data_IF_022001523983
#
_entry.id   IF_022001523983
#
_cell.length_a   1.000
_cell.length_b   1.000
_cell.length_c   1.000
_cell.angle_alpha   90.00
_cell.angle_beta   90.00
_cell.angle_gamma   90.00
#
_symmetry.space_group_name_H-M   'P 1'
#
loop_
_entity.id
_entity.type
_entity.pdbx_description
1 polymer ?
#
# COMPACT_ATOMS: atom_id res chain seq x y z
N UNK A 1 38.05 5.54 -2.08
CA UNK A 1 37.18 5.86 -1.27
C UNK A 1 36.31 7.31 -0.82
N UNK A 2 35.25 7.59 -1.47
CA UNK A 2 34.98 9.25 -0.94
C UNK A 2 33.73 8.35 0.00
N UNK A 3 34.76 8.92 1.57
CA UNK A 3 33.90 9.02 2.56
C UNK A 3 32.72 10.12 2.03
N UNK A 4 31.29 8.95 2.11
CA UNK A 4 29.39 10.19 1.68
C UNK A 4 29.76 9.83 3.72
N UNK A 5 29.66 11.37 3.70
CA UNK A 5 29.19 12.20 5.05
C UNK A 5 27.49 11.19 5.35
N UNK A 6 27.52 10.77 6.70
CA UNK A 6 26.36 10.25 7.19
C UNK A 6 25.76 11.09 8.08
N UNK A 7 24.32 11.47 8.45
CA UNK A 7 23.56 11.67 9.74
C UNK A 7 22.82 10.77 10.36
N UNK A 8 22.74 10.72 11.99
CA UNK A 8 22.07 10.15 12.21
C UNK A 8 20.48 11.03 12.37
N UNK A 9 19.40 9.88 12.14
CA UNK A 9 18.23 10.19 11.97
C UNK A 9 17.52 9.15 13.10
N UNK A 10 16.21 9.39 14.00
CA UNK A 10 15.58 8.68 14.75
C UNK A 10 13.98 8.84 14.16
N UNK A 11 13.58 7.43 13.98
CA UNK A 11 12.39 7.18 13.48
C UNK A 11 11.59 6.28 14.50
N UNK A 12 10.27 6.49 15.09
CA UNK A 12 10.17 5.51 16.25
C UNK A 12 10.59 5.66 17.19
N UNK A 13 11.44 4.09 17.91
CA UNK A 13 12.91 4.45 18.71
C UNK A 13 13.99 4.28 18.25
N UNK A 14 14.45 3.68 16.96
CA UNK A 14 15.39 3.40 15.99
C UNK A 14 16.45 4.73 16.00
N UNK A 15 17.63 4.44 16.10
CA UNK A 15 18.52 5.58 15.81
C UNK A 15 19.08 4.81 14.72
N UNK A 16 19.46 5.55 13.49
CA UNK A 16 20.18 4.55 12.45
C UNK A 16 20.92 5.95 11.55
N UNK A 17 22.21 5.59 10.93
CA UNK A 17 22.28 6.38 10.29
C UNK A 17 22.24 6.27 8.71
N UNK A 18 21.73 7.58 8.22
CA UNK A 18 21.71 7.79 6.58
C UNK A 18 22.42 8.11 5.70
N UNK A 19 22.41 8.64 4.90
CA UNK A 19 23.07 9.21 3.57
C UNK A 19 22.98 10.74 4.35
N UNK A 20 23.92 11.80 3.37
CA UNK A 20 23.37 13.30 4.00
C UNK A 20 23.32 13.75 2.42
N UNK A 21 22.40 13.59 1.96
CA UNK A 21 21.87 14.51 0.54
C UNK A 21 21.83 15.80 1.34
N UNK A 22 22.14 16.42 -0.44
CA UNK A 22 21.84 18.10 0.31
C UNK A 22 20.15 18.27 0.15
N UNK A 23 19.19 18.97 1.34
CA UNK A 23 17.92 19.38 1.46
C UNK A 23 17.19 17.80 1.15
N UNK A 24 16.93 17.28 2.18
CA UNK A 24 15.87 16.47 2.75
C UNK A 24 14.51 17.43 2.23
N UNK A 25 14.08 17.03 1.22
CA UNK A 25 12.42 17.96 1.46
C UNK A 25 11.47 17.14 1.72
N UNK A 26 10.82 17.64 3.04
CA UNK A 26 9.37 17.14 3.22
C UNK A 26 8.48 16.63 2.60
N UNK A 27 8.65 17.18 0.85
CA UNK A 27 8.12 17.02 -0.03
C UNK A 27 8.52 16.14 -1.48
N UNK A 28 8.08 14.88 -1.67
CA UNK A 28 8.25 14.53 -3.14
C UNK A 28 9.47 13.26 -2.63
N UNK A 29 9.61 12.23 -3.73
CA UNK A 29 10.02 11.20 -3.78
C UNK A 29 11.83 11.91 -2.93
N UNK A 30 12.29 11.77 -2.51
CA UNK A 30 14.02 11.91 -2.36
C UNK A 30 14.61 11.15 -3.10
N UNK A 31 15.83 12.11 -2.79
CA UNK A 31 17.05 11.78 -4.52
C UNK A 31 18.12 10.72 -3.75
N UNK A 32 17.86 9.63 -5.09
CA UNK A 32 18.99 8.29 -5.00
C UNK A 32 20.24 9.26 -4.97
N UNK A 33 20.98 8.68 -3.79
CA UNK A 33 22.12 8.88 -4.02
C UNK A 33 23.36 7.51 -4.43
N UNK A 34 24.56 7.51 -4.57
CA UNK A 34 25.55 6.50 -4.81
C UNK A 34 25.60 5.37 -3.34
N UNK A 35 25.18 6.14 -2.86
CA UNK A 35 25.70 5.34 -0.95
C UNK A 35 24.39 5.07 0.01
N UNK A 36 23.30 5.00 -1.04
CA UNK A 36 21.98 4.69 -0.22
C UNK A 36 20.90 5.66 -0.44
N UNK A 37 19.51 5.32 0.15
CA UNK A 37 18.36 6.49 0.01
C UNK A 37 17.85 6.11 1.12
N UNK A 38 17.62 7.72 2.02
CA UNK A 38 16.49 7.64 3.14
C UNK A 38 15.46 8.68 2.21
N UNK A 39 13.94 8.36 2.64
CA UNK A 39 13.16 9.21 2.95
C UNK A 39 12.22 9.76 3.83
N UNK A 40 11.97 10.69 4.98
CA UNK A 40 11.71 11.00 5.77
C UNK A 40 10.27 10.63 5.60
N UNK A 41 9.46 11.45 4.59
CA UNK A 41 7.80 11.24 3.70
C UNK A 41 7.56 9.66 3.93
N UNK A 42 8.34 8.83 4.28
CA UNK A 42 8.11 6.92 4.17
C UNK A 42 8.35 6.61 5.61
N UNK A 43 8.13 7.55 6.63
CA UNK A 43 7.96 7.27 8.31
C UNK A 43 6.62 6.35 8.36
N UNK A 44 5.54 7.14 7.87
CA UNK A 44 4.79 6.32 7.89
C UNK A 44 4.24 4.66 7.30
N UNK A 45 4.63 4.89 5.83
CA UNK A 45 4.98 3.73 5.59
C UNK A 45 5.72 1.78 6.74
N UNK A 46 6.55 2.94 7.01
CA UNK A 46 8.10 2.20 7.59
C UNK A 46 7.06 1.58 9.48
N UNK A 47 6.33 2.81 9.69
CA UNK A 47 5.68 2.67 10.69
C UNK A 47 4.50 1.68 10.65
N UNK A 48 3.49 1.24 9.89
CA UNK A 48 2.32 0.64 9.27
C UNK A 48 3.43 -0.57 9.11
N UNK A 49 4.38 -1.04 8.56
CA UNK A 49 5.09 -2.28 8.38
C UNK A 49 5.62 -2.88 9.77
N UNK A 50 6.11 -1.76 10.18
CA UNK A 50 6.83 -2.66 12.06
C UNK A 50 5.48 -3.20 12.73
N UNK A 51 4.17 -2.15 12.32
CA UNK A 51 2.71 -2.98 13.40
C UNK A 51 2.15 -4.31 12.54
N UNK A 52 2.42 -4.64 10.95
CA UNK A 52 2.08 -5.54 10.08
C UNK A 52 2.97 -6.87 10.75
N UNK A 53 4.60 -6.17 10.53
CA UNK A 53 5.28 -7.37 11.28
C UNK A 53 5.34 -7.79 12.50
N UNK A 54 4.91 -7.14 13.57
CA UNK A 54 4.30 -7.26 14.96
C UNK A 54 2.75 -8.15 14.85
N UNK A 55 2.01 -7.97 13.99
CA UNK A 55 1.07 -9.07 14.43
C UNK A 55 1.42 -10.18 13.73
N UNK A 56 2.35 -9.99 12.46
CA UNK A 56 2.61 -11.59 11.89
C UNK A 56 3.05 -12.13 13.09
N UNK A 57 4.14 -11.94 13.64
CA UNK A 57 5.40 -12.74 14.98
C UNK A 57 3.93 -13.70 16.10
N UNK A 58 2.96 -12.48 16.32
CA UNK A 58 2.32 -12.45 17.33
C UNK A 58 1.22 -13.69 17.01
N UNK A 59 0.80 -13.82 15.95
CA UNK A 59 -0.15 -14.89 15.38
C UNK A 59 0.50 -15.99 14.46
N UNK A 60 1.66 -15.62 14.27
CA UNK A 60 2.50 -17.32 13.85
C UNK A 60 3.42 -18.32 14.89
N UNK A 61 3.45 -17.70 15.61
CA UNK A 61 4.19 -18.16 16.62
C UNK A 61 4.84 -19.45 16.42
N UNK A 62 5.53 -18.99 15.77
CA UNK A 62 7.18 -19.62 15.50
C UNK A 62 8.60 -19.13 14.46
N UNK A 63 9.56 -19.28 14.62
CA UNK A 63 10.64 -18.56 14.38
C UNK A 63 10.32 -18.08 12.82
N UNK A 64 10.34 -17.21 12.60
CA UNK A 64 10.11 -16.28 11.47
C UNK A 64 11.19 -15.78 10.71
N UNK A 65 11.22 -15.73 9.32
CA UNK A 65 12.09 -15.21 8.84
C UNK A 65 12.00 -14.46 7.55
N UNK A 66 11.99 -13.13 8.01
CA UNK A 66 11.70 -11.27 7.77
C UNK A 66 13.20 -11.39 6.42
N UNK A 67 12.60 -10.31 5.29
CA UNK A 67 13.62 -10.15 3.91
C UNK A 67 12.89 -8.84 4.49
N UNK A 68 14.26 -7.52 4.50
CA UNK A 68 13.59 -6.22 3.47
C UNK A 68 14.72 -5.94 2.52
N UNK A 69 14.35 -6.33 1.51
CA UNK A 69 14.68 -6.85 -0.07
C UNK A 69 15.43 -5.68 -0.95
N UNK A 70 15.34 -4.39 -0.70
CA UNK A 70 15.52 -3.41 -1.55
C UNK A 70 15.58 -2.77 -0.41
N UNK A 71 16.71 -2.84 0.75
CA UNK A 71 16.82 -2.13 1.70
C UNK A 71 17.49 -0.95 1.90
N UNK A 72 17.76 -0.02 0.55
CA UNK A 72 18.74 0.97 0.82
C UNK A 72 19.69 1.57 2.14
N UNK A 73 19.01 2.17 2.92
CA UNK A 73 19.39 2.62 4.36
C UNK A 73 19.48 1.72 5.30
N UNK A 74 18.47 0.44 5.03
CA UNK A 74 18.29 -0.15 6.35
C UNK A 74 17.49 0.40 7.28
N UNK A 75 16.71 1.58 6.44
CA UNK A 75 15.78 1.89 7.90
C UNK A 75 14.84 0.92 8.32
N UNK A 76 13.83 -0.03 7.26
CA UNK A 76 12.80 -0.35 7.58
C UNK A 76 13.38 -2.41 8.37
N UNK A 77 14.60 -2.54 8.12
CA UNK A 77 15.09 -3.94 8.79
C UNK A 77 15.41 -3.95 9.57
N UNK A 78 16.14 -2.51 10.18
CA UNK A 78 16.63 -2.18 11.46
C UNK A 78 15.80 -1.40 12.32
N UNK A 79 14.66 -1.13 12.23
CA UNK A 79 13.78 -1.04 12.86
C UNK A 79 12.51 -2.18 13.18
N UNK A 80 12.35 -3.18 11.91
CA UNK A 80 12.06 -4.28 11.93
C UNK A 80 12.61 -5.39 13.68
N UNK A 81 14.25 -5.00 13.59
CA UNK A 81 14.88 -5.88 13.97
C UNK A 81 14.72 -5.35 15.51
N UNK A 82 14.85 -3.73 15.81
CA UNK A 82 14.52 -3.11 16.98
C UNK A 82 13.20 -2.98 17.56
N UNK A 83 12.51 -2.58 17.20
CA UNK A 83 11.01 -2.39 17.78
C UNK A 83 10.15 -3.67 17.38
N UNK A 84 10.34 -5.24 16.96
CA UNK A 84 9.38 -6.12 16.75
C UNK A 84 9.39 -6.68 18.16
N UNK A 85 8.79 -7.30 19.11
CA UNK A 85 9.04 -8.04 19.92
C UNK A 85 8.45 -10.12 19.64
N UNK A 86 9.33 -10.62 19.76
CA UNK A 86 9.08 -12.14 19.46
C UNK A 86 10.19 -12.80 18.81
N UNK A 87 9.89 -14.24 18.10
CA UNK A 87 11.14 -15.15 17.26
C UNK A 87 11.36 -14.40 16.20
N UNK A 88 12.10 -14.11 15.97
CA UNK A 88 12.64 -14.01 14.00
C UNK A 88 13.88 -13.50 13.92
N UNK A 89 14.12 -13.70 12.75
CA UNK A 89 15.37 -12.69 11.91
C UNK A 89 15.30 -12.04 11.42
N UNK A 90 15.77 -11.01 11.23
CA UNK A 90 15.53 -10.43 9.77
C UNK A 90 16.79 -10.10 8.66
N UNK A 91 16.75 -10.25 7.32
CA UNK A 91 17.98 -10.03 6.74
C UNK A 91 17.63 -9.04 5.78
N UNK A 92 18.67 -8.03 6.01
CA UNK A 92 18.10 -6.63 5.31
C UNK A 92 19.44 -6.72 4.01
N UNK A 93 18.73 -6.53 3.28
CA UNK A 93 19.27 -7.03 1.66
C UNK A 93 19.69 -5.69 0.80
N UNK A 94 20.70 -5.18 -0.07
CA UNK A 94 20.51 -4.19 -0.79
C UNK A 94 22.26 -4.44 -1.62
N UNK A 95 21.94 -4.75 -3.19
CA UNK A 95 22.59 -4.83 -3.94
C UNK A 95 23.89 -4.40 -3.84
N UNK A 96 23.33 -2.91 -3.75
CA UNK A 96 24.39 -1.66 -3.77
C UNK A 96 26.03 -1.86 -2.34
N UNK A 97 26.82 -2.27 -2.61
CA UNK A 97 27.83 -2.68 -1.84
C UNK A 97 28.00 -1.27 -0.84
N UNK A 98 27.95 -0.02 -0.86
CA UNK A 98 28.31 1.22 0.13
C UNK A 98 26.37 1.03 0.93
N UNK A 99 25.64 1.04 0.19
CA UNK A 99 24.24 0.91 1.19
C UNK A 99 24.35 -0.89 2.16
N UNK A 100 25.10 -2.00 1.49
CA UNK A 100 25.02 -2.94 2.21
C UNK A 100 26.21 -2.86 3.48
N UNK A 101 27.35 -2.32 3.10
CA UNK A 101 27.78 -1.37 4.72
C UNK A 101 27.69 -0.46 5.26
N UNK A 102 26.76 0.30 4.91
CA UNK A 102 26.10 1.30 6.18
C UNK A 102 24.45 0.58 6.61
N UNK A 103 24.03 -0.41 6.36
CA UNK A 103 23.57 -1.27 6.70
C UNK A 103 23.74 -2.21 8.15
N UNK A 104 25.44 -2.64 7.84
CA UNK A 104 26.18 -3.54 8.53
C UNK A 104 26.51 -2.55 9.81
N UNK A 105 26.67 -1.28 10.14
CA UNK A 105 27.44 -0.21 10.50
C UNK A 105 25.29 -0.10 11.60
N UNK A 106 24.22 0.30 11.02
CA UNK A 106 23.01 0.16 11.86
C UNK A 106 22.92 -0.79 12.43
N UNK A 107 23.45 -2.20 12.05
CA UNK A 107 22.64 -3.36 12.79
C UNK A 107 23.82 -3.25 14.03
N UNK A 108 25.33 -3.01 13.53
CA UNK A 108 26.56 -2.68 14.70
C UNK A 108 26.04 -1.65 16.13
N UNK A 109 24.96 -0.28 15.45
CA UNK A 109 25.34 0.58 16.46
C UNK A 109 23.85 0.22 17.41
N UNK A 110 22.53 -0.56 16.68
CA UNK A 110 21.97 -1.05 17.65
C UNK A 110 21.89 -2.18 18.68
N UNK A 111 22.83 -2.74 18.40
CA UNK A 111 23.52 -4.39 18.89
C UNK A 111 22.17 -5.16 18.91
N UNK A 112 22.21 -5.28 17.12
CA UNK A 112 20.84 -5.88 16.57
C UNK A 112 21.25 -7.61 15.93
N UNK A 113 21.24 -9.00 17.05
CA UNK A 113 21.60 -9.93 17.15
C UNK A 113 21.01 -10.76 16.38
N UNK A 114 19.55 -10.10 16.06
CA UNK A 114 18.15 -10.72 15.13
C UNK A 114 18.32 -10.35 13.91
N UNK A 115 19.58 -9.47 13.41
CA UNK A 115 19.52 -8.52 12.21
C UNK A 115 21.07 -9.15 11.33
N UNK A 116 20.65 -9.39 10.32
CA UNK A 116 22.30 -9.99 9.02
C UNK A 116 21.82 -8.60 8.00
N UNK A 117 22.96 -8.58 7.68
CA UNK A 117 22.95 -7.63 6.50
C UNK A 117 23.68 -8.38 5.28
N UNK A 118 22.69 -8.41 4.00
CA UNK A 118 23.37 -9.00 2.88
C UNK A 118 23.61 -7.79 1.65
N UNK A 119 24.38 -8.20 0.39
CA UNK A 119 25.06 -7.49 -0.60
C UNK A 119 24.78 -8.27 -1.86
N UNK A 120 23.05 -8.67 -2.40
CA UNK A 120 22.94 -9.64 -3.14
C UNK A 120 22.54 -8.78 -4.32
N UNK A 121 21.69 -9.65 -5.04
CA UNK A 121 20.67 -8.75 -6.17
C UNK A 121 19.22 -9.87 -5.65
N UNK A 122 18.46 -8.87 -5.67
CA UNK A 122 17.10 -9.32 -4.45
C UNK A 122 16.91 -10.22 -5.40
N UNK A 123 16.79 -10.80 -6.91
CA UNK A 123 15.88 -12.25 -7.46
C UNK A 123 17.24 -13.16 -7.39
N UNK A 124 18.35 -13.31 -6.95
CA UNK A 124 19.24 -13.86 -6.69
C UNK A 124 19.25 -14.75 -5.47
N UNK A 125 19.42 -13.51 -4.40
CA UNK A 125 18.80 -14.16 -3.28
C UNK A 125 17.44 -15.08 -2.45
N UNK A 126 16.78 -14.88 -3.59
CA UNK A 126 15.31 -15.78 -3.29
C UNK A 126 14.97 -16.71 -4.25
N UNK A 127 16.03 -17.24 -5.13
CA UNK A 127 16.53 -18.03 -5.80
C UNK A 127 17.13 -19.24 -4.62
N UNK A 128 17.61 -18.89 -3.61
CA UNK A 128 18.52 -19.92 -2.64
C UNK A 128 17.66 -19.68 -1.50
N UNK A 129 16.97 -18.80 -0.36
CA UNK A 129 16.23 -18.62 0.26
C UNK A 129 15.14 -18.76 0.39
N UNK A 130 14.30 -19.03 0.96
CA UNK A 130 12.90 -18.97 1.27
C UNK A 130 12.48 -17.57 2.69
N UNK A 131 11.32 -17.32 2.67
CA UNK A 131 10.70 -16.10 3.66
C UNK A 131 9.73 -16.32 4.17
N UNK A 132 9.05 -15.67 5.16
CA UNK A 132 7.84 -16.24 6.16
C UNK A 132 7.20 -14.56 5.61
N UNK A 133 7.93 -13.62 5.80
CA UNK A 133 7.84 -11.68 5.11
C UNK A 133 8.96 -11.53 4.17
N UNK A 134 8.36 -10.94 3.03
CA UNK A 134 9.24 -10.57 1.76
C UNK A 134 8.88 -8.71 1.82
N UNK A 135 9.48 -8.04 1.72
CA UNK A 135 9.22 -6.67 1.74
C UNK A 135 10.07 -6.36 0.30
N UNK A 136 9.17 -5.80 -0.94
CA UNK A 136 9.60 -5.60 -1.93
C UNK A 136 9.20 -3.70 -2.23
N UNK A 137 10.20 -3.03 -1.65
CA UNK A 137 9.73 -1.39 -1.80
C UNK A 137 11.17 -0.64 -3.16
N UNK A 138 10.84 -0.95 -3.91
CA UNK A 138 11.90 -0.47 -5.22
C UNK A 138 11.25 1.13 -5.10
N UNK A 139 12.47 1.70 -5.85
CA UNK A 139 11.85 2.96 -6.61
C UNK A 139 10.89 2.59 -8.40
N UNK A 140 10.07 3.11 -8.24
CA UNK A 140 9.33 2.98 -9.41
C UNK A 140 8.09 1.71 -9.42
N UNK A 141 8.25 0.78 -10.00
CA UNK A 141 7.19 -0.37 -10.06
C UNK A 141 8.21 -1.78 -9.64
N UNK A 142 7.73 -2.55 -8.62
CA UNK A 142 7.81 -3.66 -8.38
C UNK A 142 7.69 -4.93 -9.22
N UNK A 143 7.22 -4.53 -9.94
CA UNK A 143 7.06 -6.00 -11.97
C UNK A 143 8.44 -6.99 -11.73
N UNK A 144 9.87 -6.19 -11.55
CA UNK A 144 11.03 -6.99 -12.21
C UNK A 144 11.22 -8.06 -11.01
N UNK A 145 10.69 -8.16 -9.40
CA UNK A 145 10.92 -8.63 -8.31
C UNK A 145 9.98 -9.50 -8.15
N UNK A 146 8.79 -9.72 -8.48
CA UNK A 146 7.58 -10.29 -8.24
C UNK A 146 7.64 -11.80 -8.51
N UNK A 147 8.02 -12.30 -9.88
CA UNK A 147 8.39 -14.00 -9.90
C UNK A 147 9.18 -14.57 -8.63
N UNK A 148 10.53 -13.77 -8.61
CA UNK A 148 11.10 -14.29 -7.30
C UNK A 148 10.93 -14.22 -5.85
N UNK A 149 9.94 -13.09 -5.52
CA UNK A 149 9.27 -13.12 -4.40
C UNK A 149 8.11 -14.01 -4.30
N UNK A 150 7.34 -14.62 -5.36
CA UNK A 150 6.21 -15.24 -5.43
C UNK A 150 7.06 -16.57 -5.09
N UNK A 151 8.20 -17.38 -6.00
CA UNK A 151 8.85 -18.25 -5.38
C UNK A 151 9.72 -18.75 -4.35
N UNK A 152 9.92 -17.49 -3.96
CA UNK A 152 10.50 -17.54 -2.44
C UNK A 152 10.11 -16.87 -1.31
N UNK A 153 8.77 -16.78 -1.28
CA UNK A 153 7.79 -17.00 -0.01
C UNK A 153 7.53 -18.20 -0.05
N UNK A 154 6.91 -18.77 1.79
CA UNK A 154 6.68 -19.90 2.17
C UNK A 154 5.25 -19.59 2.51
N UNK A 155 4.43 -20.60 2.49
CA UNK A 155 3.18 -20.62 2.72
C UNK A 155 2.61 -19.89 3.71
N UNK A 156 1.84 -19.79 3.40
CA UNK A 156 0.90 -18.94 4.59
C UNK A 156 2.28 -17.88 5.00
N UNK A 157 2.98 -17.32 4.13
CA UNK A 157 3.76 -16.19 4.01
C UNK A 157 2.98 -14.78 3.39
N UNK A 158 3.88 -13.83 4.19
CA UNK A 158 3.24 -12.24 3.53
C UNK A 158 3.95 -11.71 2.53
N UNK A 159 3.64 -11.33 1.24
CA UNK A 159 4.43 -10.61 0.29
C UNK A 159 3.68 -8.76 0.78
N UNK A 160 4.78 -7.79 1.05
CA UNK A 160 4.35 -6.44 1.31
C UNK A 160 5.29 -6.23 -0.06
N UNK A 161 4.25 -5.29 -0.58
CA UNK A 161 4.46 -4.61 -2.06
C UNK A 161 4.51 -3.11 -2.52
N UNK A 162 5.51 -2.31 -2.47
CA UNK A 162 5.21 -0.97 -2.84
C UNK A 162 5.07 -0.56 -4.14
N UNK A 163 4.31 0.39 -4.98
CA UNK A 163 4.45 0.58 -6.05
C UNK A 163 4.45 2.36 -5.84
N UNK A 164 5.87 2.75 -6.50
CA UNK A 164 5.97 4.49 -6.26
C UNK A 164 6.11 5.12 -7.95
N UNK A 165 5.42 4.35 -8.60
CA UNK A 165 5.16 4.64 -10.32
C UNK A 165 3.25 5.10 -10.28
N UNK A 166 3.02 5.57 -9.49
CA UNK A 166 2.00 5.80 -9.34
C UNK A 166 0.99 6.50 -10.67
N UNK A 167 1.89 7.33 -11.37
CA UNK A 167 1.37 8.31 -12.52
C UNK A 167 1.07 7.11 -13.46
N UNK A 168 1.90 5.51 -13.73
CA UNK A 168 1.58 4.81 -14.43
C UNK A 168 -0.10 4.14 -13.90
N UNK A 169 0.17 3.91 -12.76
CA UNK A 169 -0.96 3.08 -11.93
C UNK A 169 -2.41 3.99 -12.36
N UNK A 170 -2.40 5.23 -12.16
CA UNK A 170 -3.24 6.30 -12.03
C UNK A 170 -3.85 6.61 -13.71
N UNK A 171 -3.20 6.13 -14.60
CA UNK A 171 -3.22 6.62 -16.04
C UNK A 171 -2.68 7.73 -16.66
N UNK A 172 -1.68 8.22 -15.86
CA UNK A 172 -1.30 9.07 -16.82
C UNK A 172 -0.02 8.54 -17.98
N UNK A 173 0.17 7.40 -18.27
CA UNK A 173 0.86 6.66 -19.05
C UNK A 173 0.24 5.03 -19.21
N UNK A 174 -1.18 5.17 -19.87
CA UNK A 174 -1.43 4.29 -19.69
C UNK A 174 -0.94 2.86 -20.59
N UNK A 175 -0.34 3.05 -21.61
CA UNK A 175 0.68 2.37 -22.60
C UNK A 175 1.94 1.57 -21.34
N UNK A 176 2.39 2.17 -20.62
CA UNK A 176 3.44 1.61 -19.64
C UNK A 176 2.21 0.80 -18.64
N UNK A 177 1.36 0.98 -18.36
CA UNK A 177 0.72 0.70 -17.18
C UNK A 177 -0.17 -0.97 -18.09
N UNK A 178 -0.03 -0.86 -19.53
CA UNK A 178 -0.55 -2.44 -19.99
C UNK A 178 0.70 -3.37 -20.19
N UNK A 179 1.79 -2.32 -20.30
CA UNK A 179 3.19 -3.06 -20.38
C UNK A 179 3.49 -3.77 -18.82
N UNK A 180 3.57 -3.13 -18.05
CA UNK A 180 4.32 -3.33 -16.70
C UNK A 180 3.13 -4.42 -16.02
N UNK A 181 1.93 -4.10 -16.24
CA UNK A 181 1.24 -4.67 -15.09
C UNK A 181 -0.32 -5.59 -15.90
N UNK A 182 -0.05 -5.61 -17.16
CA UNK A 182 -1.14 -6.15 -18.00
C UNK A 182 -3.04 -5.40 -18.13
N UNK A 183 -3.14 -4.49 -17.34
CA UNK A 183 -3.91 -3.80 -16.91
C UNK A 183 -4.29 -2.77 -18.06
N UNK A 184 -5.63 -1.93 -18.11
CA UNK A 184 -5.60 -0.87 -18.67
C UNK A 184 -6.50 0.00 -17.17
N UNK A 185 -5.45 1.29 -17.31
CA UNK A 185 -6.21 2.20 -16.10
C UNK A 185 -7.05 3.38 -16.56
N UNK A 186 -8.25 3.70 -15.34
CA UNK A 186 -8.78 4.96 -15.74
C UNK A 186 -8.04 5.98 -14.78
N UNK A 187 -8.24 7.13 -15.89
CA UNK A 187 -7.70 8.51 -15.19
C UNK A 187 -9.18 9.52 -14.99
N UNK A 188 -9.72 9.41 -13.43
CA UNK A 188 -10.63 10.46 -13.42
C UNK A 188 -10.54 10.12 -11.35
N UNK A 189 -11.68 10.75 -10.72
CA UNK A 189 -11.45 10.62 -9.37
C UNK A 189 -11.07 10.13 -8.42
N UNK A 190 -11.56 8.64 -9.19
CA UNK A 190 -10.96 7.22 -9.04
C UNK A 190 -10.04 6.63 -8.92
N UNK A 191 -9.19 7.18 -9.80
CA UNK A 191 -7.94 6.88 -10.20
C UNK A 191 -7.13 6.19 -8.95
N UNK A 192 -6.71 6.47 -8.29
CA UNK A 192 -6.08 5.77 -7.06
C UNK A 192 -6.66 4.64 -6.46
N UNK A 193 -7.78 4.05 -6.41
CA UNK A 193 -8.55 2.86 -6.01
C UNK A 193 -7.83 2.03 -7.35
N UNK A 194 -8.62 2.47 -8.54
CA UNK A 194 -8.09 1.91 -9.88
C UNK A 194 -6.85 1.39 -9.95
N UNK A 195 -6.25 1.92 -9.66
CA UNK A 195 -4.70 1.92 -9.40
C UNK A 195 -3.80 0.93 -8.45
N UNK A 196 -4.56 1.22 -6.99
CA UNK A 196 -5.04 -0.07 -6.34
C UNK A 196 -5.01 -1.27 -6.56
N UNK A 197 -6.42 -1.67 -7.13
CA UNK A 197 -6.62 -2.97 -7.28
C UNK A 197 -6.39 -3.13 -8.75
N UNK A 198 -5.34 -2.40 -9.73
CA UNK A 198 -4.40 -3.01 -10.84
C UNK A 198 -3.53 -3.58 -10.15
N UNK A 199 -2.79 -2.77 -8.91
CA UNK A 199 -1.76 -3.32 -8.50
C UNK A 199 -1.92 -4.76 -7.69
N UNK A 200 -2.88 -5.08 -6.67
CA UNK A 200 -3.23 -5.93 -6.39
C UNK A 200 -3.99 -6.90 -7.46
N UNK A 201 -4.04 -6.47 -8.43
CA UNK A 201 -4.95 -7.74 -9.39
C UNK A 201 -3.58 -8.64 -10.60
N UNK A 202 -2.38 -7.46 -10.44
CA UNK A 202 -1.60 -7.92 -11.03
C UNK A 202 -0.88 -8.98 -10.18
N UNK A 203 -0.31 -8.63 -8.84
CA UNK A 203 -0.12 -9.49 -7.91
C UNK A 203 -0.97 -10.87 -7.76
N UNK A 204 -2.20 -10.73 -7.45
CA UNK A 204 -2.87 -12.06 -7.76
C UNK A 204 -2.41 -12.73 -9.38
N UNK A 205 -2.64 -12.35 -10.55
CA UNK A 205 -2.21 -13.18 -11.51
C UNK A 205 -0.95 -13.39 -11.39
N UNK A 206 0.42 -12.92 -10.85
CA UNK A 206 2.10 -13.30 -10.85
C UNK A 206 1.62 -14.96 -9.73
N UNK A 207 1.06 -14.51 -8.49
CA UNK A 207 1.15 -15.84 -7.74
C UNK A 207 0.25 -16.99 -8.14
N UNK A 208 -0.70 -16.66 -8.87
CA UNK A 208 -1.75 -17.72 -9.73
C UNK A 208 -0.77 -18.51 -10.71
N UNK A 209 0.07 -18.15 -11.11
CA UNK A 209 1.47 -18.51 -12.41
C UNK A 209 1.70 -20.18 -12.02
N UNK A 210 2.00 -20.25 -10.37
CA UNK A 210 2.02 -20.87 -9.64
C UNK A 210 1.52 -21.82 -8.35
N UNK A 211 0.32 -21.99 -8.76
CA UNK A 211 -0.65 -22.43 -7.83
C UNK A 211 -0.75 -21.56 -6.53
N UNK A 212 -0.87 -20.60 -6.51
CA UNK A 212 -0.51 -19.98 -5.00
C UNK A 212 -1.87 -18.68 -5.28
N UNK A 213 -2.91 -18.87 -4.15
CA UNK A 213 -3.91 -18.18 -4.12
C UNK A 213 -3.29 -16.89 -3.40
N UNK A 214 -4.38 -15.48 -3.53
CA UNK A 214 -3.91 -14.35 -2.28
C UNK A 214 -4.93 -14.07 -1.32
N UNK A 215 -4.80 -13.58 0.20
CA UNK A 215 -5.82 -12.83 0.92
C UNK A 215 -5.08 -11.58 1.00
N UNK A 216 -6.01 -10.52 0.59
CA UNK A 216 -5.60 -9.13 0.88
C UNK A 216 -5.58 -8.67 2.57
N UNK A 217 -4.49 -8.71 2.78
CA UNK A 217 -4.26 -8.02 4.50
C UNK A 217 -4.78 -7.13 4.62
N UNK A 218 -3.82 -6.05 3.89
CA UNK A 218 -3.99 -4.58 4.11
C UNK A 218 -3.49 -3.55 2.93
N UNK A 219 -3.97 -2.79 2.30
CA UNK A 219 -3.84 -1.71 1.62
C UNK A 219 -4.05 -0.62 0.73
N UNK A 220 -2.88 0.49 0.95
CA UNK A 220 -3.31 1.93 0.73
C UNK A 220 -2.33 2.86 -0.01
N UNK A 221 -2.83 4.05 -0.25
CA UNK A 221 -2.37 4.68 -1.17
C UNK A 221 -2.42 6.22 -0.72
N UNK A 222 -0.77 6.75 -1.00
CA UNK A 222 -0.62 8.31 -0.67
C UNK A 222 -0.47 8.97 -2.27
N UNK A 223 -0.14 10.15 -2.12
CA UNK A 223 0.36 10.73 -3.47
C UNK A 223 1.52 10.48 -3.94
N UNK A 224 2.50 9.54 -3.22
CA UNK A 224 3.29 9.10 -3.30
C UNK A 224 3.83 7.64 -3.65
N UNK A 225 2.81 6.46 -2.92
CA UNK A 225 3.13 5.49 -3.18
C UNK A 225 2.29 4.56 -3.18
N UNK A 226 1.29 3.60 -3.80
CA UNK A 226 0.81 2.56 -3.56
C UNK A 226 1.02 0.90 -2.47
N UNK A 227 0.54 0.82 -1.46
CA UNK A 227 1.18 -0.64 -0.88
C UNK A 227 0.21 -1.38 -0.64
N UNK A 228 0.63 -2.65 -0.17
CA UNK A 228 -0.45 -3.81 -0.74
C UNK A 228 0.51 -4.84 0.34
N UNK A 229 -0.29 -5.52 1.23
CA UNK A 229 -0.07 -6.90 1.70
C UNK A 229 -0.75 -7.42 1.57
N UNK A 230 0.04 -9.09 1.13
CA UNK A 230 -0.82 -10.21 1.01
C UNK A 230 -0.41 -11.34 1.10
N UNK A 231 -1.35 -11.72 2.05
CA UNK A 231 -0.85 -13.82 2.63
C UNK A 231 -1.22 -14.49 1.25
N UNK A 232 0.19 -14.81 1.34
CA UNK A 232 0.21 -16.27 -0.05
C UNK A 232 0.00 -17.38 0.82
N UNK A 233 -1.01 -18.38 -0.57
CA UNK A 233 -1.46 -19.70 0.50
C UNK A 233 -1.41 -20.37 -1.14
N UNK A 234 -0.55 -21.39 -0.61
CA UNK A 234 -0.48 -22.05 -2.06
C UNK A 234 -1.79 -23.56 -2.06
N UNK A 235 -2.00 -23.74 -3.60
CA UNK A 235 -2.91 -24.41 -3.72
C UNK A 235 -4.10 -24.21 -5.06
N UNK A 236 -3.73 -24.80 -6.07
CA UNK A 236 -4.61 -24.69 -7.02
C UNK A 236 -5.96 -24.10 -7.11
N UNK A 237 -6.36 -24.70 -5.99
CA UNK A 237 -8.08 -23.92 -5.91
C UNK A 237 -8.21 -22.95 -5.18
N UNK A 238 -7.17 -22.09 -4.42
CA UNK A 238 -6.97 -21.31 -3.65
C UNK A 238 -6.49 -19.96 -5.24
N UNK A 239 -5.95 -20.41 -5.61
CA UNK A 239 -5.12 -19.99 -6.92
C UNK A 239 -6.47 -19.20 -7.64
N UNK A 240 -7.40 -19.93 -7.52
CA UNK A 240 -8.86 -20.60 -8.93
C UNK A 240 -9.64 -19.41 -8.65
N UNK A 241 -10.03 -19.28 -7.33
CA UNK A 241 -10.67 -18.71 -6.14
C UNK A 241 -10.23 -17.54 -6.17
N UNK A 242 -8.82 -16.88 -5.81
CA UNK A 242 -8.33 -15.64 -6.27
C UNK A 242 -8.46 -15.02 -7.19
N UNK A 243 -8.29 -15.68 -8.81
CA UNK A 243 -8.87 -15.02 -10.31
C UNK A 243 -9.89 -15.01 -10.38
N UNK A 244 -10.91 -15.50 -9.75
CA UNK A 244 -12.46 -14.97 -9.65
C UNK A 244 -12.68 -13.99 -9.12
N UNK A 245 -11.91 -13.29 -8.01
CA UNK A 245 -12.28 -11.89 -7.91
C UNK A 245 -11.44 -10.75 -8.65
N UNK A 246 -10.72 -11.02 -10.07
CA UNK A 246 -9.63 -10.36 -11.03
C UNK A 246 -10.70 -10.31 -12.53
N UNK A 247 -11.57 -9.41 -12.56
CA UNK A 247 -12.22 -8.53 -13.45
C UNK A 247 -11.86 -7.42 -14.50
N UNK A 248 -12.69 -7.71 -15.64
CA UNK A 248 -12.85 -6.19 -16.37
C UNK A 248 -14.20 -5.73 -15.76
N UNK A 249 -13.82 -3.98 -15.80
CA UNK A 249 -15.10 -3.54 -15.29
C UNK A 249 -14.94 -2.09 -15.96
N UNK A 250 -16.61 -2.21 -16.44
CA UNK A 250 -17.09 -0.86 -17.59
C UNK A 250 -16.75 0.27 -16.70
N UNK A 251 -16.15 1.37 -17.47
CA UNK A 251 -15.52 2.54 -16.66
C UNK A 251 -16.78 3.76 -16.72
N UNK A 252 -17.87 3.39 -17.70
CA UNK A 252 -18.57 4.49 -18.05
C UNK A 252 -19.20 5.45 -16.57
N UNK A 253 -19.28 4.83 -15.20
CA UNK A 253 -19.93 5.62 -14.51
C UNK A 253 -18.86 6.43 -13.97
N UNK A 254 -17.43 6.28 -14.09
CA UNK A 254 -16.50 7.15 -13.24
C UNK A 254 -15.56 8.03 -14.54
N UNK A 255 -16.47 8.56 -15.41
CA UNK A 255 -15.69 9.36 -16.24
C UNK A 255 -16.61 10.66 -16.37
N UNK A 256 -16.07 12.27 -15.96
CA UNK A 256 -16.39 13.06 -15.98
C UNK A 256 -16.94 13.66 -17.74
N UNK A 257 -16.93 12.95 -18.94
CA UNK A 257 -17.02 13.47 -20.34
C UNK A 257 -17.16 12.19 -20.69
N UNK A 258 -18.05 12.26 -21.62
CA UNK A 258 -18.49 10.91 -22.70
C UNK A 258 -17.59 10.99 -23.79
N UNK A 259 -16.45 12.10 -24.04
CA UNK A 259 -15.43 11.78 -24.76
C UNK A 259 -14.26 10.97 -24.75
N UNK A 260 -14.08 10.14 -23.42
CA UNK A 260 -13.07 9.11 -23.50
C UNK A 260 -13.52 8.08 -23.95
N UNK A 261 -12.96 7.61 -24.94
CA UNK A 261 -12.80 6.27 -25.61
C UNK A 261 -12.81 4.86 -25.28
N UNK A 262 -12.11 4.81 -23.58
CA UNK A 262 -12.22 3.73 -22.93
C UNK A 262 -13.41 3.21 -21.97
N UNK A 263 -13.77 2.30 -22.42
CA UNK A 263 -14.81 2.10 -22.24
C UNK A 263 -15.12 0.56 -21.47
N UNK A 264 -13.55 0.19 -21.11
CA UNK A 264 -13.55 -0.57 -19.82
C UNK A 264 -12.01 -0.85 -19.94
N UNK A 265 -12.17 -0.57 -18.19
CA UNK A 265 -10.58 -0.78 -17.53
C UNK A 265 -10.38 -2.20 -16.81
N UNK A 266 -9.07 -2.37 -16.51
CA UNK A 266 -8.52 -3.80 -15.91
C UNK A 266 -8.03 -4.65 -16.70
N UNK A 267 -7.47 -5.64 -15.90
CA UNK A 267 -8.57 -6.47 -14.87
C UNK A 267 -7.86 -6.04 -13.86
N UNK A 268 -8.63 -5.57 -12.85
CA UNK A 268 -8.73 -5.37 -11.34
C UNK A 268 -9.10 -6.37 -10.50
N UNK A 269 -8.42 -6.27 -9.51
CA UNK A 269 -9.27 -6.51 -8.07
C UNK A 269 -10.01 -6.15 -7.62
N UNK A 270 -11.15 -6.87 -7.33
CA UNK A 270 -13.03 -6.52 -7.10
C UNK A 270 -13.01 -6.91 -5.89
N UNK A 271 -12.20 -8.08 -5.57
CA UNK A 271 -12.52 -7.94 -3.75
C UNK A 271 -11.90 -7.14 -2.82
N UNK A 272 -12.30 -7.89 -1.53
CA UNK A 272 -11.56 -6.15 -0.70
C UNK A 272 -10.68 -6.39 -0.38
N UNK A 273 -10.13 -4.77 0.09
CA UNK A 273 -8.53 -3.82 0.03
C UNK A 273 -8.04 -4.56 1.33
N UNK A 274 -8.83 -4.88 2.12
CA UNK A 274 -8.39 -4.98 3.35
C UNK A 274 -8.63 -6.01 4.42
N UNK A 275 -8.27 -6.81 5.31
CA UNK A 275 -9.05 -7.56 6.26
C UNK A 275 -9.51 -6.97 7.71
N UNK A 276 -10.59 -6.48 8.33
CA UNK A 276 -11.60 -6.23 9.06
C UNK A 276 -10.86 -6.93 10.05
N UNK A 277 -10.78 -7.58 10.17
CA UNK A 277 -9.82 -8.44 11.65
C UNK A 277 -8.25 -8.14 11.69
N UNK A 278 -7.71 -7.73 10.92
CA UNK A 278 -6.23 -6.82 10.48
C UNK A 278 -6.17 -5.70 11.13
N UNK A 279 -7.28 -4.96 10.23
CA UNK A 279 -7.92 -3.71 10.61
C UNK A 279 -7.66 -3.34 12.33
N UNK A 280 -8.52 -3.99 12.85
CA UNK A 280 -8.69 -4.08 14.36
C UNK A 280 -7.58 -4.45 15.25
N UNK A 281 -6.77 -5.03 14.57
CA UNK A 281 -5.44 -6.01 15.44
C UNK A 281 -4.29 -4.52 15.20
N UNK A 282 -4.08 -4.10 13.99
CA UNK A 282 -3.24 -3.36 13.99
C UNK A 282 -3.46 -2.10 15.13
N UNK A 283 -4.76 -1.54 14.77
CA UNK A 283 -5.39 -0.64 15.74
C UNK A 283 -4.70 -0.90 17.44
N UNK A 284 -5.12 -1.88 17.79
CA UNK A 284 -4.62 -2.30 18.84
C UNK A 284 -3.04 -2.59 19.23
N UNK A 285 -1.98 -3.02 18.52
CA UNK A 285 -0.53 -2.78 18.30
C UNK A 285 -0.33 -0.98 18.46
N UNK A 286 -0.84 -0.41 17.87
CA UNK A 286 -0.59 0.85 17.49
C UNK A 286 -0.87 1.55 18.71
N UNK A 287 -1.20 1.41 19.72
CA UNK A 287 -1.58 1.21 21.38
C UNK A 287 -0.41 1.51 22.13
N UNK A 288 0.25 0.34 21.44
CA UNK A 288 1.57 -0.24 22.66
C UNK A 288 2.89 0.25 21.89
N UNK A 289 2.65 0.20 20.27
CA UNK A 289 4.21 0.77 19.89
C UNK A 289 4.22 2.16 19.81
N UNK A 290 5.49 2.66 19.94
CA UNK A 290 5.95 4.09 19.20
C UNK A 290 6.48 4.23 18.44
N UNK A 291 5.00 5.13 17.48
CA UNK A 291 5.28 5.69 16.50
C UNK A 291 5.31 6.92 16.06
N UNK A 292 5.96 8.16 15.07
CA UNK A 292 5.87 8.96 15.11
C UNK A 292 4.64 9.74 14.46
N UNK A 293 4.14 8.99 13.54
CA UNK A 293 2.98 8.96 12.71
C UNK A 293 1.91 8.70 13.26
N UNK A 294 1.50 8.78 14.58
CA UNK A 294 0.37 7.65 15.19
C UNK A 294 -0.68 8.39 14.63
N UNK A 295 -1.18 9.76 14.66
CA UNK A 295 -2.77 10.47 14.33
C UNK A 295 -2.68 10.03 13.02
N UNK A 296 -1.38 9.85 12.07
CA UNK A 296 -2.01 9.89 10.72
C UNK A 296 -2.28 8.23 10.54
N UNK A 297 -1.95 7.22 10.91
CA UNK A 297 -1.97 6.06 10.83
C UNK A 297 -3.74 5.67 11.63
N UNK A 298 -3.84 6.26 13.05
CA UNK A 298 -5.59 6.34 13.13
C UNK A 298 -6.45 6.60 12.30
N UNK A 299 -6.25 8.18 11.78
CA UNK A 299 -7.25 8.27 10.67
C UNK A 299 -7.21 8.03 9.65
N UNK A 300 -5.99 7.13 9.19
CA UNK A 300 -5.85 5.82 7.61
C UNK A 300 -7.01 4.67 8.44
N UNK A 301 -6.67 4.27 9.56
CA UNK A 301 -7.04 2.99 9.83
C UNK A 301 -9.01 2.97 10.03
N UNK A 302 -9.15 4.42 10.38
CA UNK A 302 -10.81 4.63 11.02
C UNK A 302 -11.44 4.65 9.64
N UNK A 303 -10.52 4.80 8.49
CA UNK A 303 -11.26 5.15 7.34
C UNK A 303 -11.29 3.94 6.32
N UNK A 304 -10.30 2.72 6.97
CA UNK A 304 -10.02 2.00 6.12
C UNK A 304 -11.32 0.97 7.26
N UNK A 305 -11.69 0.92 7.98
CA UNK A 305 -12.17 0.21 9.03
C UNK A 305 -13.69 1.03 8.64
N UNK A 306 -13.98 2.02 8.25
CA UNK A 306 -15.17 2.31 7.36
C UNK A 306 -15.48 1.72 6.29
N UNK A 307 -14.89 1.42 5.46
CA UNK A 307 -14.42 1.36 3.95
C UNK A 307 -14.97 -0.12 4.05
N UNK A 308 -14.40 -0.77 4.64
CA UNK A 308 -13.97 -2.46 4.21
C UNK A 308 -14.89 -3.17 3.93
N UNK A 309 -16.17 -2.95 4.49
CA UNK A 309 -17.54 -3.74 3.92
C UNK A 309 -18.14 -3.07 2.68
N UNK A 310 -18.13 -1.99 2.29
CA UNK A 310 -18.30 -0.88 1.27
C UNK A 310 -18.33 -1.34 -0.16
N UNK A 311 -18.73 -1.29 -1.09
CA UNK A 311 -18.53 -1.62 -2.04
C UNK A 311 -17.09 -0.89 -3.36
N UNK A 312 -16.68 -1.92 -4.13
CA UNK A 312 -15.43 -0.90 -4.85
C UNK A 312 -16.17 0.50 -5.70
N UNK A 313 -15.08 1.16 -5.98
CA UNK A 313 -14.69 2.67 -6.32
C UNK A 313 -15.72 3.72 -5.21
N UNK A 314 -15.38 4.95 -5.52
CA UNK A 314 -16.38 5.69 -4.52
C UNK A 314 -16.30 7.03 -5.47
N UNK A 315 -17.25 8.05 -4.82
CA UNK A 315 -17.51 8.74 -5.34
C UNK A 315 -17.21 10.40 -4.67
N UNK A 316 -16.42 11.33 -5.56
CA UNK A 316 -16.35 12.85 -4.25
C UNK A 316 -17.45 13.51 -4.61
N UNK A 317 -17.92 14.00 -3.50
CA UNK A 317 -19.21 15.16 -3.12
C UNK A 317 -18.84 16.25 -4.48
N UNK A 318 -17.12 16.68 -4.85
CA UNK A 318 -17.17 17.97 -5.87
C UNK A 318 -17.22 17.22 -7.45
N UNK A 319 -16.93 16.11 -7.32
CA UNK A 319 -16.99 15.36 -8.83
C UNK A 319 -18.65 15.21 -9.22
N UNK A 320 -19.42 15.01 -8.03
CA UNK A 320 -20.61 14.74 -8.41
C UNK A 320 -21.64 15.81 -8.45
N UNK A 321 -21.18 16.83 -7.77
CA UNK A 321 -21.69 18.72 -7.69
C UNK A 321 -21.07 18.73 -9.03
N UNK A 322 -19.86 19.26 -9.09
CA UNK A 322 -19.65 19.38 -10.67
C UNK A 322 -20.48 19.05 -11.64
N UNK A 323 -20.57 17.93 -12.02
CA UNK A 323 -21.43 16.67 -12.71
C UNK A 323 -22.77 17.45 -13.25
N UNK A 324 -23.46 18.12 -11.42
CA UNK A 324 -24.64 18.21 -11.33
C UNK A 324 -24.91 20.32 -11.35
N UNK A 325 -23.47 20.92 -11.63
CA UNK A 325 -24.03 22.43 -11.85
C UNK A 325 -24.05 22.57 -10.41
N UNK A 326 -23.82 22.44 -9.22
CA UNK A 326 -24.84 22.63 -7.95
C UNK A 326 -23.27 22.94 -7.14
N UNK A 327 -23.68 23.60 -6.32
CA UNK A 327 -22.41 23.62 -5.04
C UNK A 327 -22.66 22.70 -4.08
N UNK A 328 -21.04 22.54 -3.65
CA UNK A 328 -20.91 20.82 -3.17
C UNK A 328 -21.49 21.05 -1.23
N UNK A 329 -22.29 20.05 -0.91
CA UNK A 329 -22.77 19.84 0.26
C UNK A 329 -21.67 19.26 1.22
N UNK A 330 -22.28 19.43 2.43
CA UNK A 330 -20.81 19.01 3.24
C UNK A 330 -20.85 17.32 3.05
N UNK A 331 -19.46 16.76 3.00
CA UNK A 331 -19.83 15.18 3.25
C UNK A 331 -21.14 14.36 4.15
N UNK A 332 -20.51 15.13 5.39
CA UNK A 332 -21.56 14.41 6.43
C UNK A 332 -23.04 14.59 6.25
N UNK A 333 -23.42 15.29 5.41
CA UNK A 333 -25.12 15.26 5.33
C UNK A 333 -25.09 14.05 4.41
N UNK A 334 -24.06 14.32 3.26
CA UNK A 334 -24.40 13.45 2.23
C UNK A 334 -24.42 11.95 3.05
N UNK A 335 -23.47 11.52 3.60
CA UNK A 335 -23.34 10.22 4.27
C UNK A 335 -24.51 10.11 5.14
N UNK A 336 -24.96 11.12 5.94
CA UNK A 336 -26.48 10.62 7.14
C UNK A 336 -27.38 10.27 6.23
N UNK A 337 -27.64 11.27 5.01
CA UNK A 337 -28.95 11.41 4.04
C UNK A 337 -28.65 9.70 3.51
N UNK A 338 -28.16 9.22 2.82
CA UNK A 338 -27.83 7.72 2.16
C UNK A 338 -28.40 6.90 3.32
N UNK A 339 -27.43 6.87 4.74
CA UNK A 339 -27.89 5.65 5.61
C UNK A 339 -29.32 5.85 6.18
N UNK A 340 -29.86 7.46 6.39
CA UNK A 340 -30.93 7.38 6.62
C UNK A 340 -32.36 6.55 5.74
N UNK A 341 -31.90 6.87 4.12
CA UNK A 341 -32.19 6.10 3.28
C UNK A 341 -32.13 4.36 2.94
N UNK A 342 -31.28 4.04 4.02
CA UNK A 342 -31.01 2.56 3.57
C UNK A 342 -29.91 2.12 3.47
N UNK A 343 -29.20 3.01 2.51
CA UNK A 343 -28.23 2.78 1.85
C UNK A 343 -26.95 2.51 2.88
N UNK A 344 -25.74 1.66 2.69
CA UNK A 344 -24.70 1.82 3.14
C UNK A 344 -23.62 2.75 2.48
N UNK A 345 -23.30 3.59 3.22
CA UNK A 345 -22.32 4.83 3.48
C UNK A 345 -21.19 5.26 4.31
N UNK A 346 -19.98 5.50 3.90
CA UNK A 346 -19.14 5.62 4.45
C UNK A 346 -18.17 6.01 4.08
N UNK A 347 -17.20 6.74 4.71
CA UNK A 347 -15.53 7.23 3.99
C UNK A 347 -15.00 6.65 3.82
N UNK A 348 -13.56 7.01 2.71
CA UNK A 348 -12.93 6.15 2.43
C UNK A 348 -11.40 6.52 2.34
N UNK A 349 -10.57 5.96 2.15
CA UNK A 349 -8.71 6.14 2.65
C UNK A 349 -8.39 6.82 1.11
N UNK A 350 -9.34 7.02 0.21
CA UNK A 350 -8.26 7.94 -0.84
C UNK A 350 -9.19 9.08 -1.19
N UNK A 351 -9.61 9.77 -0.26
CA UNK A 351 -9.74 11.15 -0.87
C UNK A 351 -10.84 11.20 0.69
N UNK A 352 -10.37 13.02 1.37
CA UNK A 352 -11.16 13.69 2.62
C UNK A 352 -12.15 13.71 2.07
N UNK A 353 -12.80 14.09 1.09
CA UNK A 353 -14.28 14.35 0.40
C UNK A 353 -15.42 13.49 -0.22
N UNK A 354 -13.99 11.99 -0.29
CA UNK A 354 -14.48 10.99 -1.08
C UNK A 354 -15.47 10.03 -0.12
N UNK A 355 -16.75 9.41 -0.81
CA UNK A 355 -17.43 8.28 0.38
C UNK A 355 -17.94 7.28 -1.18
N UNK A 356 -18.10 6.37 -0.19
CA UNK A 356 -18.39 4.81 -0.86
C UNK A 356 -19.74 4.47 -0.87
N UNK A 357 -20.58 4.08 -1.53
CA UNK A 357 -21.90 3.31 -0.71
C UNK A 357 -22.60 2.90 -2.15
N UNK A 358 -23.56 1.63 -1.71
CA UNK A 358 -23.72 0.82 -2.30
C UNK A 358 -25.29 1.31 -3.31
N UNK A 359 -26.03 2.45 -3.36
CA UNK A 359 -26.56 3.58 -4.00
C UNK A 359 -26.42 3.58 -5.04
N UNK A 360 -27.47 3.73 -5.81
CA UNK A 360 -26.91 3.68 -7.54
C UNK A 360 -26.18 5.22 -7.37
N UNK A 361 -25.79 5.21 -9.05
CA UNK A 361 -25.14 6.81 -9.20
C UNK A 361 -26.42 7.73 -9.38
N UNK A 362 -27.77 7.13 -9.81
CA UNK A 362 -29.11 8.06 -10.10
C UNK A 362 -29.07 8.52 -8.27
N UNK A 363 -28.99 7.63 -7.10
CA UNK A 363 -29.83 7.95 -6.08
C UNK A 363 -28.97 8.73 -5.51
N UNK A 364 -27.46 8.88 -5.57
CA UNK A 364 -26.35 10.04 -5.32
C UNK A 364 -26.55 10.96 -5.69
N UNK A 365 -26.76 11.39 -7.14
CA UNK A 365 -27.17 12.42 -7.61
C UNK A 365 -28.43 13.43 -6.97
N UNK A 366 -29.61 12.01 -6.84
CA UNK A 366 -30.61 12.91 -6.53
C UNK A 366 -30.32 13.33 -4.71
N UNK A 367 -29.96 12.58 -3.79
CA UNK A 367 -29.68 12.94 -2.38
C UNK A 367 -28.43 14.35 -2.43
N UNK A 368 -27.41 14.23 -3.42
CA UNK A 368 -26.60 15.97 -3.43
C UNK A 368 -27.97 17.03 -3.99
N UNK A 369 -28.52 16.35 -4.73
CA UNK A 369 -29.35 17.80 -5.55
C UNK A 369 -30.62 18.20 -4.44
N UNK A 370 -31.28 17.22 -3.70
CA UNK A 370 -31.43 17.54 -2.42
C UNK A 370 -31.08 18.59 -1.70
N UNK A 371 -30.40 17.83 -1.21
CA UNK A 371 -29.26 18.68 0.12
C UNK A 371 -28.33 19.77 -0.47
N UNK A 372 -28.18 20.07 -1.76
CA UNK A 372 -27.84 21.35 -2.02
C UNK A 372 -29.23 22.50 -2.42
N UNK A 373 -30.22 21.72 -2.57
CA UNK A 373 -31.80 22.43 -2.95
C UNK A 373 -31.93 23.14 -1.32
N UNK A 374 -32.02 22.53 -0.54
CA UNK A 374 -31.84 22.55 0.89
C UNK A 374 -30.86 23.56 1.17
N UNK A 375 -30.74 24.60 1.21
CA UNK A 375 -29.59 26.00 1.63
C UNK A 375 -29.66 25.93 3.25
N UNK A 376 -28.60 25.30 3.78
CA UNK A 376 -28.22 26.18 5.09
C UNK A 376 -28.51 27.31 5.40
N UNK A 377 -29.13 27.48 5.75
CA UNK A 377 -29.68 28.73 6.43
C UNK A 377 -29.22 28.20 7.69
N UNK A 378 -28.07 28.58 8.35
CA UNK A 378 -27.67 28.58 10.03
C UNK A 378 -26.74 27.27 9.68
#
# INVERSE_FOLDING_TARGET
METVRTKVVKEGVTSFLVPEAGSWSNQGPGTKTRVGFYNPSMEMNRDISVLVVQWFVDTMKKPLKILDGLAASGARGVRFANEVEGDFCVTINDWNKNAAELITKNIEQNKLNNAVARCEDFNHLLCDERFHYIDIDPFGTPVPYMDAAVKGVVSEGILAVTATDTATLCGVYPKTCLRRYGAVPLRSWVKHEVGLRILVGFICRETAKYDHGINVLLSYTTDHYMRVYVRVSRGAKKADNSLEQVQRVEASDFMAHKKNKVTEIGPLWMGKLHSKNMLLKLRDILQRKACGTRRGIEKLLERMIEEVDLPPFFYTVDSVSSQLKISPPKLVFVLTALNEKGFMAGRTQFDDAAFKTDASKEEVCRVIKELASYKFRK
#
